data_IF_623114545358
#
_entry.id   IF_623114545358
#
_cell.length_a   1.000
_cell.length_b   1.000
_cell.length_c   1.000
_cell.angle_alpha   90.00
_cell.angle_beta   90.00
_cell.angle_gamma   90.00
#
_symmetry.space_group_name_H-M   'P 1'
#
loop_
_entity.id
_entity.type
_entity.pdbx_description
1 polymer ?
#
# COMPACT_ATOMS: atom_id res chain seq x y z
N UNK A 1 -30.52 -5.75 60.42
CA UNK A 1 -30.19 -6.89 59.37
C UNK A 1 -28.62 -6.76 59.03
N UNK A 2 -27.73 -7.48 59.89
CA UNK A 2 -26.38 -7.41 59.53
C UNK A 2 -25.88 -8.69 58.47
N UNK A 3 -25.36 -8.29 56.99
CA UNK A 3 -24.70 -8.94 56.28
C UNK A 3 -23.59 -9.32 56.79
N UNK A 4 -23.01 -10.41 57.60
CA UNK A 4 -21.64 -10.74 57.51
C UNK A 4 -21.51 -11.52 56.47
N UNK A 5 -20.38 -12.01 55.96
CA UNK A 5 -19.47 -13.07 55.19
C UNK A 5 -19.47 -13.14 53.61
N UNK A 6 -18.69 -12.13 53.21
CA UNK A 6 -18.36 -12.85 51.98
C UNK A 6 -16.36 -13.36 52.38
N UNK A 7 -16.44 -14.27 52.79
CA UNK A 7 -15.29 -15.33 53.29
C UNK A 7 -13.80 -14.56 51.63
N UNK A 8 -12.90 -14.31 52.54
CA UNK A 8 -11.57 -13.88 51.80
C UNK A 8 -11.58 -15.48 51.76
N UNK A 9 -11.27 -15.93 50.60
CA UNK A 9 -10.93 -17.21 50.07
C UNK A 9 -9.26 -16.18 48.86
N UNK A 10 -8.23 -16.29 49.89
CA UNK A 10 -7.08 -15.83 49.43
C UNK A 10 -6.90 -16.84 48.15
N UNK A 11 -6.94 -16.06 46.77
CA UNK A 11 -6.32 -16.76 45.58
C UNK A 11 -4.48 -16.60 46.07
N UNK A 12 -4.06 -17.67 45.57
CA UNK A 12 -2.38 -17.83 46.19
C UNK A 12 -1.73 -16.94 44.82
N UNK A 13 -1.03 -16.27 45.90
CA UNK A 13 -0.12 -15.28 45.00
C UNK A 13 0.56 -16.14 44.06
N UNK A 14 0.38 -15.44 42.54
CA UNK A 14 0.90 -15.58 41.79
C UNK A 14 2.60 -15.36 41.63
N UNK A 15 3.24 -16.27 42.47
CA UNK A 15 4.72 -16.20 42.27
C UNK A 15 5.36 -16.35 40.49
N UNK A 16 5.37 -15.11 39.95
CA UNK A 16 5.71 -15.02 38.59
C UNK A 16 7.52 -15.87 38.58
N UNK A 17 7.54 -16.87 37.62
CA UNK A 17 8.76 -17.68 37.33
C UNK A 17 9.65 -16.29 36.68
N UNK A 18 10.83 -16.50 37.94
CA UNK A 18 11.87 -15.55 37.60
C UNK A 18 12.45 -15.50 36.21
N UNK A 19 11.90 -15.00 35.23
CA UNK A 19 13.11 -15.21 33.61
C UNK A 19 13.86 -14.76 33.91
N UNK A 20 15.33 -15.87 34.10
CA UNK A 20 16.78 -15.37 34.39
C UNK A 20 16.54 -15.00 32.53
N UNK A 21 17.53 -13.72 32.60
CA UNK A 21 17.54 -12.68 31.41
C UNK A 21 18.66 -13.58 30.91
N UNK A 22 17.93 -14.79 30.15
CA UNK A 22 19.07 -14.39 28.83
C UNK A 22 19.40 -13.50 27.95
N UNK A 23 20.60 -13.11 28.03
CA UNK A 23 21.16 -11.68 27.46
C UNK A 23 21.33 -11.89 26.06
N UNK A 24 19.66 -12.01 25.39
CA UNK A 24 19.63 -12.42 23.97
C UNK A 24 20.45 -10.36 23.75
N UNK A 25 21.26 -10.77 22.81
CA UNK A 25 22.29 -9.36 22.07
C UNK A 25 20.71 -8.47 21.14
N UNK A 26 19.50 -8.72 21.05
CA UNK A 26 18.65 -7.49 20.93
C UNK A 26 18.87 -6.60 20.98
N UNK A 27 18.89 -5.50 20.37
CA UNK A 27 18.89 -4.09 20.97
C UNK A 27 17.63 -3.61 21.54
N UNK A 28 17.88 -2.79 22.76
CA UNK A 28 17.01 -2.53 23.16
C UNK A 28 16.04 -1.82 22.75
N UNK A 29 14.16 -1.80 22.86
CA UNK A 29 12.94 -0.99 22.42
C UNK A 29 13.89 0.39 22.87
N UNK A 30 14.30 0.87 23.42
CA UNK A 30 14.37 2.01 24.05
C UNK A 30 15.82 2.89 22.36
N UNK A 31 16.84 2.13 22.17
CA UNK A 31 17.72 1.44 21.17
C UNK A 31 16.77 1.79 20.19
N UNK A 32 15.47 1.27 19.92
CA UNK A 32 15.10 1.27 18.63
C UNK A 32 14.47 2.75 18.25
N UNK A 33 13.53 2.71 19.47
CA UNK A 33 12.96 4.31 19.66
C UNK A 33 13.96 5.69 19.50
N UNK A 34 15.22 5.33 19.74
CA UNK A 34 16.35 6.23 19.19
C UNK A 34 16.42 6.54 17.43
N UNK A 35 16.51 5.34 17.08
CA UNK A 35 16.89 5.36 15.70
C UNK A 35 15.79 6.26 15.10
N UNK A 36 14.27 5.74 15.77
CA UNK A 36 13.31 6.46 14.88
C UNK A 36 12.76 8.05 15.34
N UNK A 37 13.43 8.60 16.56
CA UNK A 37 13.44 9.80 16.82
C UNK A 37 13.90 10.68 15.50
N UNK A 38 15.36 10.14 14.63
CA UNK A 38 15.91 10.47 13.77
C UNK A 38 15.24 10.62 12.43
N UNK A 39 14.17 10.01 12.55
CA UNK A 39 13.23 9.43 11.13
C UNK A 39 12.48 11.26 11.19
N UNK A 40 12.85 12.16 9.65
CA UNK A 40 12.02 13.43 9.68
C UNK A 40 10.43 12.82 9.87
N UNK A 41 9.54 13.36 10.62
CA UNK A 41 8.11 12.65 10.17
C UNK A 41 7.55 13.32 9.15
N UNK A 42 7.72 12.07 8.15
CA UNK A 42 6.82 12.68 6.75
C UNK A 42 5.71 12.92 6.93
N UNK A 43 5.79 14.09 6.68
CA UNK A 43 4.43 14.88 6.40
C UNK A 43 3.48 14.62 5.22
N UNK A 44 2.52 13.27 5.62
CA UNK A 44 1.65 12.85 4.56
C UNK A 44 0.14 13.35 4.00
N UNK A 45 0.48 14.40 3.39
CA UNK A 45 -0.65 14.94 3.13
C UNK A 45 -2.03 14.24 2.33
N UNK A 46 -3.09 14.24 3.03
CA UNK A 46 -4.08 13.68 2.16
C UNK A 46 -4.83 14.35 1.21
N UNK A 47 -4.97 13.65 0.05
CA UNK A 47 -6.49 14.44 -0.57
C UNK A 47 -7.16 14.09 -0.58
N UNK A 48 -8.33 14.60 -0.21
CA UNK A 48 -9.34 13.91 -0.48
C UNK A 48 -10.26 13.68 -1.86
N UNK A 49 -10.63 13.03 -1.94
CA UNK A 49 -11.09 12.21 -3.33
C UNK A 49 -12.26 13.32 -3.94
N UNK A 50 -12.22 13.80 -4.45
CA UNK A 50 -13.59 14.77 -5.81
C UNK A 50 -13.81 14.21 -6.54
N UNK A 51 -14.98 14.36 -7.36
CA UNK A 51 -15.76 13.51 -7.89
C UNK A 51 -15.08 13.48 -9.29
N UNK A 52 -14.75 13.92 -9.53
CA UNK A 52 -13.32 14.55 -10.81
C UNK A 52 -12.69 13.60 -10.60
N UNK A 53 -11.62 13.14 -9.24
CA UNK A 53 -11.08 12.48 -9.17
C UNK A 53 -11.10 10.92 -9.82
N UNK A 54 -9.90 10.46 -10.45
CA UNK A 54 -9.91 8.67 -10.39
C UNK A 54 -9.56 8.29 -9.51
N UNK A 55 -8.29 8.54 -8.99
CA UNK A 55 -7.74 8.18 -8.08
C UNK A 55 -7.62 9.23 -6.63
N UNK A 56 -7.12 9.20 -5.68
CA UNK A 56 -6.52 10.03 -4.74
C UNK A 56 -6.17 8.58 -3.67
N UNK A 57 -4.81 9.16 -3.00
CA UNK A 57 -4.18 8.22 -1.98
C UNK A 57 -2.87 8.53 -2.36
N UNK A 58 -2.28 7.54 -1.42
CA UNK A 58 -0.51 7.53 -0.69
C UNK A 58 -0.42 6.09 -0.51
N UNK A 59 1.54 6.11 -0.25
CA UNK A 59 1.87 5.33 -0.03
C UNK A 59 2.84 5.33 1.30
N UNK A 60 3.28 3.88 1.81
CA UNK A 60 4.13 4.20 2.76
C UNK A 60 5.61 5.09 3.27
N UNK A 61 5.82 5.53 1.45
CA UNK A 61 7.28 6.31 1.73
C UNK A 61 7.11 7.54 1.91
N UNK A 62 5.37 7.88 1.97
CA UNK A 62 5.57 9.63 1.83
C UNK A 62 4.69 10.24 0.90
N UNK A 63 4.88 9.56 -0.45
CA UNK A 63 4.82 9.77 -2.02
C UNK A 63 3.24 9.57 -1.28
N UNK A 64 2.31 10.80 -2.06
CA UNK A 64 0.37 10.98 -1.82
C UNK A 64 0.27 12.12 -3.66
N UNK A 65 -1.19 11.44 -3.84
CA UNK A 65 -1.06 12.11 -5.20
C UNK A 65 -2.72 11.64 -5.16
N UNK A 66 -2.79 12.98 -6.40
CA UNK A 66 -4.50 12.29 -7.33
C UNK A 66 -3.95 12.51 -8.38
N UNK A 67 -5.24 11.90 -8.99
CA UNK A 67 -5.05 11.34 -10.66
C UNK A 67 -6.52 12.35 -11.25
N UNK A 68 -6.18 13.02 -12.24
CA UNK A 68 -7.61 13.26 -12.77
C UNK A 68 -7.49 13.58 -14.48
N UNK A 69 -8.60 12.95 -15.28
CA UNK A 69 -8.34 13.58 -16.48
C UNK A 69 -8.04 14.52 -17.18
N UNK A 70 -6.79 14.63 -18.40
CA UNK A 70 -6.73 15.78 -18.57
C UNK A 70 -7.70 16.55 -19.65
N UNK A 71 -7.72 17.52 -19.66
CA UNK A 71 -8.85 18.57 -20.59
C UNK A 71 -8.96 18.06 -21.85
N UNK A 72 -7.57 17.65 -22.17
CA UNK A 72 -7.41 17.42 -24.03
C UNK A 72 -7.80 15.92 -23.82
N UNK A 73 -7.73 15.20 -22.95
CA UNK A 73 -8.04 13.24 -22.72
C UNK A 73 -9.09 13.05 -23.81
N UNK A 74 -9.01 11.67 -24.51
CA UNK A 74 -10.01 11.85 -25.74
C UNK A 74 -9.89 9.79 -25.37
N UNK A 75 -10.99 9.52 -25.80
CA UNK A 75 -11.21 7.96 -25.84
C UNK A 75 -10.05 7.18 -26.52
N UNK A 76 -9.54 7.89 -27.76
CA UNK A 76 -8.53 7.55 -28.37
C UNK A 76 -7.18 7.71 -27.64
N UNK A 77 -6.90 8.70 -27.16
CA UNK A 77 -5.86 9.08 -26.44
C UNK A 77 -5.95 9.19 -24.91
N UNK A 78 -6.19 8.36 -24.17
CA UNK A 78 -6.64 8.98 -22.81
C UNK A 78 -5.34 9.39 -22.32
N UNK A 79 -5.30 10.53 -21.58
CA UNK A 79 -4.96 11.32 -21.03
C UNK A 79 -5.11 11.44 -19.32
N UNK A 80 -3.93 11.45 -18.38
CA UNK A 80 -4.51 11.97 -17.23
C UNK A 80 -3.22 13.18 -16.71
N UNK A 81 -3.68 13.42 -16.01
CA UNK A 81 -2.72 14.70 -14.86
C UNK A 81 -2.62 13.23 -13.65
N UNK A 82 -1.37 13.58 -12.81
CA UNK A 82 -1.04 13.41 -11.42
C UNK A 82 -0.61 14.21 -10.60
N UNK A 83 -1.25 14.91 -9.64
CA UNK A 83 -0.12 15.96 -8.63
C UNK A 83 -0.29 15.72 -7.65
N UNK A 84 0.54 16.26 -6.93
CA UNK A 84 1.27 15.14 -5.27
C UNK A 84 2.14 15.73 -5.05
N UNK A 85 2.64 14.98 -3.77
CA UNK A 85 4.11 15.43 -2.98
C UNK A 85 4.77 14.24 -3.16
N UNK A 86 6.31 14.35 -3.85
CA UNK A 86 7.11 12.86 -3.89
C UNK A 86 7.45 12.55 -2.42
N UNK A 87 8.27 11.81 -1.80
CA UNK A 87 8.44 11.02 -0.93
C UNK A 87 9.30 11.75 0.38
N UNK A 88 9.90 12.89 -0.74
CA UNK A 88 10.54 14.21 0.20
C UNK A 88 9.51 15.49 0.22
N UNK A 89 8.36 15.38 -0.16
CA UNK A 89 7.76 16.04 0.22
C UNK A 89 7.98 17.39 -0.63
N UNK A 90 8.30 17.49 -2.10
CA UNK A 90 8.07 18.19 -3.45
C UNK A 90 7.32 18.09 -3.67
N UNK A 91 6.22 18.60 -4.21
CA UNK A 91 5.47 18.89 -5.10
C UNK A 91 5.84 18.67 -6.50
N UNK A 92 4.63 17.45 -6.92
CA UNK A 92 5.05 17.72 -8.67
C UNK A 92 3.34 17.30 -9.17
N UNK A 93 4.20 17.66 -10.64
CA UNK A 93 3.14 17.53 -11.66
C UNK A 93 3.39 16.96 -12.92
N UNK A 94 2.67 15.70 -13.24
CA UNK A 94 2.92 14.85 -14.37
C UNK A 94 1.71 14.04 -14.93
N UNK A 95 1.86 14.41 -16.30
CA UNK A 95 1.32 14.18 -17.73
C UNK A 95 1.33 12.69 -18.04
N UNK A 96 -0.08 12.06 -18.09
CA UNK A 96 0.77 10.52 -18.43
C UNK A 96 -0.89 9.97 -19.52
N UNK A 97 0.14 9.97 -20.66
CA UNK A 97 -0.66 9.22 -21.64
C UNK A 97 -1.10 7.41 -21.30
N UNK A 98 -2.37 7.20 -20.78
CA UNK A 98 -2.46 5.61 -20.12
C UNK A 98 -2.04 4.60 -21.79
N UNK A 99 -2.40 5.20 -22.51
CA UNK A 99 -1.78 4.09 -23.79
C UNK A 99 -0.29 3.70 -24.25
N UNK A 100 0.54 4.75 -23.34
CA UNK A 100 2.05 4.50 -23.39
C UNK A 100 2.67 3.71 -21.95
N UNK A 101 1.60 3.23 -21.16
CA UNK A 101 2.09 2.71 -20.00
C UNK A 101 2.39 1.30 -20.41
N UNK A 102 3.85 0.99 -19.93
CA UNK A 102 4.22 -0.58 -19.86
C UNK A 102 4.18 -1.09 -18.21
N UNK A 103 3.33 -1.95 -18.38
CA UNK A 103 3.21 -2.77 -16.92
C UNK A 103 4.71 -3.50 -16.75
N UNK A 104 5.37 -3.36 -17.47
CA UNK A 104 6.52 -4.53 -17.31
C UNK A 104 7.50 -3.29 -16.56
N UNK A 105 7.48 -2.05 -17.13
CA UNK A 105 8.49 -1.01 -16.97
C UNK A 105 7.55 0.48 -15.98
N UNK A 106 6.99 0.58 -15.22
CA UNK A 106 6.02 1.26 -15.06
C UNK A 106 6.63 2.22 -13.41
N UNK A 107 6.11 3.20 -13.42
CA UNK A 107 6.19 3.58 -11.53
C UNK A 107 4.58 3.63 -11.65
N UNK A 108 4.49 3.87 -9.92
CA UNK A 108 3.65 3.25 -9.01
C UNK A 108 2.18 4.28 -9.51
N UNK A 109 2.58 5.90 -9.83
CA UNK A 109 2.00 6.52 -10.51
C UNK A 109 1.35 6.21 -11.63
N UNK A 110 1.96 6.03 -12.58
CA UNK A 110 1.55 5.25 -14.17
C UNK A 110 0.57 4.06 -13.94
N UNK A 111 1.11 2.93 -12.93
CA UNK A 111 -0.11 1.82 -12.59
C UNK A 111 -1.06 2.29 -11.77
N UNK A 112 -1.28 3.12 -10.78
CA UNK A 112 -2.43 3.61 -10.53
C UNK A 112 -3.12 4.44 -11.04
N UNK A 113 -2.82 5.37 -12.59
CA UNK A 113 -3.52 5.67 -13.43
C UNK A 113 -4.44 5.15 -14.75
N UNK A 114 -3.41 3.83 -14.69
CA UNK A 114 -3.53 2.59 -15.71
C UNK A 114 -4.66 2.04 -14.56
N UNK A 115 -4.77 1.72 -13.13
CA UNK A 115 -5.64 0.92 -12.36
C UNK A 115 -7.07 2.13 -12.86
N UNK A 116 -6.99 3.34 -12.28
CA UNK A 116 -8.32 4.00 -12.62
C UNK A 116 -8.77 4.13 -13.83
N UNK A 117 -8.22 4.01 -15.09
CA UNK A 117 -8.95 3.82 -16.48
C UNK A 117 -9.60 2.50 -16.25
N UNK A 118 -8.77 1.60 -15.87
CA UNK A 118 -9.50 0.51 -16.61
C UNK A 118 -10.36 -0.53 -15.86
N UNK A 119 -10.68 0.66 -14.21
CA UNK A 119 -11.97 0.40 -13.42
C UNK A 119 -11.66 -1.03 -12.56
N UNK A 120 -10.54 -1.66 -12.46
CA UNK A 120 -10.26 -2.71 -12.04
C UNK A 120 -10.37 -1.80 -10.51
N UNK A 121 -11.74 -3.18 -9.91
CA UNK A 121 -12.02 -3.58 -8.66
C UNK A 121 -11.16 -3.87 -7.67
N UNK A 122 -11.57 -2.95 -6.99
CA UNK A 122 -10.76 -3.01 -4.70
C UNK A 122 -11.35 -4.25 -3.98
N UNK A 123 -10.91 -5.04 -3.66
CA UNK A 123 -11.44 -5.79 -3.53
C UNK A 123 -11.47 -5.27 -1.63
N UNK A 124 -12.62 -5.50 -1.25
CA UNK A 124 -12.98 -5.11 0.31
C UNK A 124 -11.88 -3.81 0.78
N UNK A 125 -11.08 -2.71 -0.07
CA UNK A 125 -10.66 -1.82 0.21
C UNK A 125 -9.07 -2.15 0.14
N UNK A 126 -8.70 -3.36 -0.61
CA UNK A 126 -7.27 -3.45 -0.24
C UNK A 126 -7.15 -2.88 -1.81
N UNK A 127 -5.76 -2.72 -2.26
CA UNK A 127 -5.29 -2.19 -3.29
C UNK A 127 -5.08 -3.71 -4.47
N UNK A 128 -5.77 -3.31 -5.67
CA UNK A 128 -5.62 -4.19 -6.64
C UNK A 128 -4.49 -4.46 -7.05
N UNK A 129 -3.22 -3.26 -6.94
CA UNK A 129 -1.52 -3.71 -7.00
C UNK A 129 -0.86 -4.67 -5.81
N UNK A 130 0.14 -4.89 -5.94
CA UNK A 130 0.83 -5.99 -4.62
C UNK A 130 1.37 -5.02 -3.75
N UNK A 131 1.77 -5.78 -3.00
CA UNK A 131 2.34 -4.59 -1.46
C UNK A 131 3.39 -3.76 -1.71
N UNK A 132 4.09 -4.61 -1.72
CA UNK A 132 5.79 -4.04 -2.26
C UNK A 132 5.60 -2.61 -3.15
N UNK A 133 4.45 -2.25 -3.58
CA UNK A 133 4.33 -0.62 -4.31
C UNK A 133 4.01 0.17 -3.62
N UNK A 134 3.89 -0.18 -2.30
CA UNK A 134 3.70 0.52 -0.78
C UNK A 134 5.49 1.14 -0.22
N UNK A 135 6.14 0.74 -1.34
CA UNK A 135 7.72 1.30 -0.34
C UNK A 135 8.38 1.59 -1.51
N UNK A 136 7.96 2.10 -3.04
CA UNK A 136 7.75 2.76 -4.15
C UNK A 136 7.91 4.67 -3.78
N UNK A 137 8.98 5.21 -4.56
CA UNK A 137 9.20 6.39 -4.96
C UNK A 137 8.20 6.84 -5.59
N UNK A 138 8.58 7.98 -5.92
CA UNK A 138 7.80 8.95 -7.37
C UNK A 138 8.59 8.56 -8.64
N UNK A 139 10.12 8.11 -8.52
CA UNK A 139 10.51 7.42 -10.06
C UNK A 139 10.61 6.36 -9.93
N UNK A 140 10.77 5.44 -9.16
CA UNK A 140 10.43 4.13 -9.14
C UNK A 140 10.02 2.99 -9.89
N UNK A 141 10.55 2.46 -10.78
CA UNK A 141 10.16 1.89 -12.16
C UNK A 141 10.15 0.21 -11.54
N UNK A 142 9.44 -0.79 -11.74
CA UNK A 142 9.42 -2.06 -11.96
C UNK A 142 8.75 -2.70 -12.48
N UNK A 143 8.83 -4.05 -13.05
CA UNK A 143 8.35 -4.90 -12.99
C UNK A 143 6.71 -5.34 -12.67
N UNK A 144 5.75 -4.83 -12.35
CA UNK A 144 4.56 -4.95 -11.89
C UNK A 144 3.90 -6.44 -12.35
N UNK A 145 4.39 -6.90 -13.40
CA UNK A 145 3.58 -8.50 -14.38
C UNK A 145 4.55 -9.29 -12.89
N UNK A 146 5.92 -9.27 -13.00
CA UNK A 146 6.90 -9.97 -11.94
C UNK A 146 6.43 -9.85 -10.45
N UNK A 147 5.83 -8.71 -9.93
CA UNK A 147 5.76 -8.36 -8.97
C UNK A 147 4.24 -9.28 -8.27
N UNK A 148 3.19 -9.54 -9.90
CA UNK A 148 1.86 -10.27 -9.39
C UNK A 148 2.37 -11.77 -9.36
N UNK A 149 3.01 -11.93 -10.07
CA UNK A 149 3.26 -13.29 -10.09
C UNK A 149 4.03 -14.11 -8.74
N UNK A 150 4.72 -13.29 -8.64
CA UNK A 150 5.06 -13.33 -6.79
C UNK A 150 4.18 -13.68 -6.07
N UNK A 151 2.85 -12.38 -6.08
CA UNK A 151 2.26 -12.19 -4.86
C UNK A 151 1.27 -13.12 -4.80
N UNK A 152 1.34 -13.67 -6.49
CA UNK A 152 0.11 -14.69 -6.57
C UNK A 152 0.51 -16.10 -5.80
N UNK A 153 2.13 -16.37 -6.08
CA UNK A 153 2.94 -17.62 -5.91
C UNK A 153 2.40 -17.79 -4.10
N UNK A 154 3.08 -16.47 -3.53
CA UNK A 154 3.19 -16.73 -2.31
C UNK A 154 1.49 -16.54 -1.32
N UNK A 155 0.41 -15.97 -2.01
CA UNK A 155 -0.82 -16.02 -1.07
C UNK A 155 -1.36 -17.56 -1.61
N UNK A 156 -1.12 -18.67 -3.03
CA UNK A 156 -1.42 -19.75 -2.80
C UNK A 156 -0.35 -20.47 -1.31
N UNK A 157 0.87 -20.41 -1.45
CA UNK A 157 1.71 -20.97 -0.34
C UNK A 157 0.90 -20.84 1.10
N UNK A 158 0.64 -19.18 1.43
CA UNK A 158 -0.29 -19.04 2.33
C UNK A 158 -1.68 -19.95 2.70
N UNK A 159 -2.00 -20.65 1.67
CA UNK A 159 -3.41 -20.94 1.38
C UNK A 159 -4.47 -20.01 1.28
N UNK A 160 -4.27 -18.36 1.21
CA UNK A 160 -5.01 -17.52 0.50
C UNK A 160 -5.93 -17.37 -0.31
N UNK A 161 -6.36 -18.79 -0.96
CA UNK A 161 -6.84 -19.03 -2.55
C UNK A 161 -7.69 -17.44 -3.07
N UNK A 162 -8.86 -17.11 -2.47
CA UNK A 162 -8.98 -16.35 -2.53
C UNK A 162 -8.46 -14.62 -3.07
N UNK A 163 -7.50 -14.56 -2.67
CA UNK A 163 -6.27 -13.49 -2.80
C UNK A 163 -5.86 -13.51 -3.97
N UNK A 164 -5.18 -15.07 -3.95
CA UNK A 164 -4.26 -15.41 -5.08
C UNK A 164 -5.33 -14.97 -6.19
N UNK A 165 -6.65 -15.86 -6.33
CA UNK A 165 -7.54 -15.56 -7.20
C UNK A 165 -7.87 -14.45 -7.81
N UNK A 166 -7.45 -12.83 -6.65
CA UNK A 166 -7.89 -11.54 -7.01
C UNK A 166 -6.75 -10.81 -7.61
N UNK A 167 -5.59 -11.28 -7.18
CA UNK A 167 -4.45 -10.59 -8.17
C UNK A 167 -3.90 -11.45 -9.02
N UNK A 168 -4.30 -12.74 -9.71
CA UNK A 168 -3.98 -13.06 -10.97
C UNK A 168 -5.13 -12.01 -11.88
N UNK A 169 -6.64 -12.19 -11.52
CA UNK A 169 -7.74 -11.45 -12.31
C UNK A 169 -6.79 -9.64 -12.67
N UNK A 170 -6.59 -9.27 -11.44
CA UNK A 170 -5.92 -8.10 -11.91
C UNK A 170 -5.05 -7.93 -12.82
N UNK A 171 -3.41 -9.09 -12.53
CA UNK A 171 -2.58 -8.81 -13.28
C UNK A 171 -3.10 -9.44 -15.06
N UNK A 172 -4.49 -10.06 -15.19
CA UNK A 172 -5.00 -10.64 -16.51
C UNK A 172 -5.51 -9.10 -16.87
N UNK A 173 -6.34 -8.45 -16.36
CA UNK A 173 -6.19 -7.33 -16.73
C UNK A 173 -5.68 -6.34 -17.60
N UNK A 174 -4.52 -6.10 -16.82
CA UNK A 174 -3.00 -5.61 -17.01
C UNK A 174 -2.04 -6.33 -18.53
N UNK A 175 -2.34 -7.40 -18.18
CA UNK A 175 -1.96 -8.03 -19.56
C UNK A 175 -2.90 -8.13 -20.50
N UNK A 176 -4.19 -7.83 -20.62
CA UNK A 176 -4.60 -7.55 -21.85
C UNK A 176 -4.71 -6.06 -22.30
N UNK A 177 -5.00 -5.64 -21.52
CA UNK A 177 -4.38 -3.76 -21.72
C UNK A 177 -2.81 -4.18 -22.52
N UNK A 178 -2.11 -4.53 -22.69
CA UNK A 178 -0.85 -4.83 -23.09
C UNK A 178 -0.99 -5.17 -24.59
N UNK A 179 -1.80 -6.58 -24.14
CA UNK A 179 -2.11 -7.59 -25.79
C UNK A 179 -2.81 -6.71 -26.73
N UNK A 180 -3.15 -5.50 -26.40
CA UNK A 180 -4.56 -4.97 -27.37
C UNK A 180 -3.65 -3.97 -28.34
N UNK A 181 -2.78 -3.80 -28.68
CA UNK A 181 -1.97 -2.95 -29.53
C UNK A 181 -1.57 -3.98 -30.69
#
# INVERSE_FOLDING_TARGET
MNINGIGTTGYPAWQGARRTRQNAAGKSFAAQMNNVAGAKPHTSIVYMKTDDMLYSGGNGTGLSFYIKYAEGSTEDDPTVIAKGVDENGNEFEQTIHINKINPKCATVVEMRALEAHLGVDKNGGLSSLPPETGEMGLHDRADFMDMFQKQISDMRLLGQQKLAAYYKYSMQVYWNFMNRK
#
